data_IF_793162720233
#
_entry.id   IF_793162720233
#
_cell.length_a   1.000
_cell.length_b   1.000
_cell.length_c   1.000
_cell.angle_alpha   90.00
_cell.angle_beta   90.00
_cell.angle_gamma   90.00
#
_symmetry.space_group_name_H-M   'P 1'
#
loop_
_entity.id
_entity.type
_entity.pdbx_description
1 polymer ?
#
# COMPACT_ATOMS: atom_id res chain seq x y z
N UNK A 1 -22.11 6.36 -13.61
CA UNK A 1 -21.24 5.23 -13.56
C UNK A 1 -19.70 5.32 -13.65
N UNK A 2 -19.28 6.09 -14.52
CA UNK A 2 -18.20 6.42 -14.82
C UNK A 2 -17.45 7.33 -13.97
N UNK A 3 -18.09 8.54 -13.23
CA UNK A 3 -17.59 9.41 -12.55
C UNK A 3 -17.22 9.07 -11.03
N UNK A 4 -18.40 7.74 -10.99
CA UNK A 4 -18.16 7.48 -9.29
C UNK A 4 -16.88 6.16 -9.57
N UNK A 5 -16.43 5.61 -10.50
CA UNK A 5 -15.66 4.90 -10.80
C UNK A 5 -14.10 5.99 -10.94
N UNK A 6 -13.91 7.11 -11.43
CA UNK A 6 -12.91 7.98 -11.26
C UNK A 6 -12.57 8.33 -9.70
N UNK A 7 -13.80 8.84 -9.24
CA UNK A 7 -13.50 8.98 -7.77
C UNK A 7 -13.19 7.75 -6.73
N UNK A 8 -12.94 6.28 -7.05
CA UNK A 8 -12.17 5.40 -6.18
C UNK A 8 -11.19 5.31 -6.56
N UNK A 9 -11.32 5.07 -7.69
CA UNK A 9 -9.85 5.00 -8.47
C UNK A 9 -8.80 6.05 -8.47
N UNK A 10 -9.22 7.98 -8.64
CA UNK A 10 -8.62 8.67 -7.53
C UNK A 10 -8.38 8.68 -6.16
N UNK A 11 -9.21 7.94 -5.53
CA UNK A 11 -8.76 8.21 -4.06
C UNK A 11 -7.98 7.01 -3.65
N UNK A 12 -8.18 5.81 -4.57
CA UNK A 12 -7.03 4.82 -4.26
C UNK A 12 -5.61 5.49 -4.69
N UNK A 13 -5.59 5.71 -5.55
CA UNK A 13 -4.14 6.49 -6.81
C UNK A 13 -3.66 7.67 -5.50
N UNK A 14 -4.56 8.38 -4.87
CA UNK A 14 -4.21 9.21 -3.68
C UNK A 14 -3.33 8.56 -2.85
N UNK A 15 -4.03 7.40 -2.39
CA UNK A 15 -3.75 6.67 -0.99
C UNK A 15 -2.60 5.91 -1.51
N UNK A 16 -2.03 5.11 -2.56
CA UNK A 16 -0.94 4.72 -2.78
C UNK A 16 0.39 5.56 -3.03
N UNK A 17 0.09 6.78 -3.79
CA UNK A 17 1.06 7.47 -4.32
C UNK A 17 1.77 8.23 -3.15
N UNK A 18 0.67 8.90 -2.08
CA UNK A 18 1.23 9.52 -1.08
C UNK A 18 1.30 8.73 0.36
N UNK A 19 1.33 7.39 0.62
CA UNK A 19 1.90 6.62 1.65
C UNK A 19 2.55 5.32 1.40
N UNK A 20 3.54 5.71 2.06
CA UNK A 20 4.95 4.57 2.23
C UNK A 20 4.23 3.74 2.90
N UNK A 21 4.06 2.29 2.29
CA UNK A 21 3.86 1.18 3.04
C UNK A 21 4.40 0.95 4.67
N UNK A 22 5.87 1.45 5.10
CA UNK A 22 6.54 1.36 5.86
C UNK A 22 6.35 2.69 6.81
N UNK A 23 5.20 3.65 6.86
CA UNK A 23 5.02 5.00 7.47
C UNK A 23 3.86 3.69 7.72
N UNK A 24 2.67 3.37 7.48
CA UNK A 24 1.96 2.78 7.72
C UNK A 24 1.77 1.69 8.42
N UNK A 25 2.90 0.88 8.50
CA UNK A 25 3.54 -0.40 9.98
C UNK A 25 3.91 0.43 10.46
N UNK A 26 4.28 1.49 10.73
CA UNK A 26 5.14 2.07 11.88
C UNK A 26 3.88 3.00 12.73
N UNK A 27 2.54 3.00 12.30
CA UNK A 27 1.35 3.58 12.77
C UNK A 27 0.46 2.41 13.30
N UNK A 28 0.98 1.57 12.80
CA UNK A 28 0.47 0.20 13.42
C UNK A 28 0.82 -0.48 14.32
N UNK A 29 2.15 0.24 14.63
CA UNK A 29 2.98 -0.17 15.67
C UNK A 29 2.16 0.61 17.22
N UNK A 30 1.79 1.67 16.93
CA UNK A 30 0.97 2.91 18.04
C UNK A 30 -0.34 2.51 18.21
N UNK A 31 -0.98 1.19 17.19
CA UNK A 31 -1.79 0.59 17.70
C UNK A 31 -2.07 -0.68 18.85
N UNK A 32 -0.82 -0.87 19.35
CA UNK A 32 -0.77 -1.85 20.98
C UNK A 32 -0.35 -3.21 19.84
N UNK A 33 -0.18 -2.94 18.68
CA UNK A 33 -0.14 -4.79 18.06
C UNK A 33 1.59 -5.13 18.75
N UNK A 34 1.62 -6.51 19.01
CA UNK A 34 2.94 -6.76 19.45
C UNK A 34 4.09 -6.43 18.72
N UNK A 35 4.90 -5.80 18.87
CA UNK A 35 6.21 -4.79 17.86
C UNK A 35 6.71 -6.57 17.01
N UNK A 36 7.07 -7.58 17.71
CA UNK A 36 7.31 -8.47 16.88
C UNK A 36 6.90 -8.75 15.61
N UNK A 37 5.23 -8.81 15.52
CA UNK A 37 4.22 -8.76 14.39
C UNK A 37 4.89 -7.95 13.43
N UNK A 38 4.89 -6.26 13.75
CA UNK A 38 5.04 -5.30 13.02
C UNK A 38 6.93 -5.25 12.33
N UNK A 39 7.49 -5.83 12.83
CA UNK A 39 8.93 -5.82 12.32
C UNK A 39 8.59 -7.13 11.04
N UNK A 40 8.32 -8.55 11.58
CA UNK A 40 7.98 -9.43 10.57
C UNK A 40 7.39 -8.89 9.22
N UNK A 41 6.62 -7.83 9.36
CA UNK A 41 5.37 -7.95 7.97
C UNK A 41 6.48 -6.60 7.55
N UNK A 42 7.18 -5.69 7.93
CA UNK A 42 8.12 -4.83 7.68
C UNK A 42 9.16 -5.47 6.59
N UNK A 43 9.85 -6.46 7.43
CA UNK A 43 10.89 -7.06 6.62
C UNK A 43 10.33 -8.29 5.41
N UNK A 44 8.93 -8.49 5.53
CA UNK A 44 8.36 -9.14 4.62
C UNK A 44 8.25 -8.33 3.32
N UNK A 45 8.02 -7.16 3.56
CA UNK A 45 7.56 -5.66 2.57
C UNK A 45 9.34 -5.76 1.55
N UNK A 46 10.39 -5.51 2.67
CA UNK A 46 11.36 -5.79 2.07
C UNK A 46 12.24 -6.77 1.39
N UNK A 47 11.65 -8.01 1.50
CA UNK A 47 11.86 -9.08 1.00
C UNK A 47 11.42 -9.58 -0.86
N UNK A 48 10.26 -9.05 -0.71
CA UNK A 48 9.54 -9.08 -2.00
C UNK A 48 10.07 -8.75 -3.15
N UNK A 49 10.74 -7.23 -3.33
CA UNK A 49 12.07 -6.87 -4.03
C UNK A 49 13.18 -7.91 -4.34
N UNK A 50 13.85 -8.68 -3.32
CA UNK A 50 14.88 -9.57 -3.11
C UNK A 50 14.70 -10.49 -3.53
N UNK A 51 13.57 -10.52 -3.65
CA UNK A 51 12.89 -11.86 -4.27
C UNK A 51 12.71 -12.10 -5.35
N UNK A 52 12.24 -10.71 -6.24
CA UNK A 52 12.60 -10.81 -7.12
C UNK A 52 14.00 -10.95 -8.05
N UNK A 53 14.70 -10.60 -7.43
CA UNK A 53 16.25 -10.16 -8.13
C UNK A 53 16.50 -11.91 -7.65
N UNK A 54 16.48 -12.39 -6.76
CA UNK A 54 17.09 -13.84 -6.74
C UNK A 54 16.48 -14.49 -7.73
N UNK A 55 14.94 -14.57 -8.00
CA UNK A 55 14.14 -14.98 -9.14
C UNK A 55 14.93 -14.87 -10.85
N UNK A 56 15.48 -13.47 -10.79
CA UNK A 56 15.82 -13.14 -12.29
C UNK A 56 17.32 -14.13 -11.76
N UNK A 57 18.05 -13.58 -10.89
CA UNK A 57 19.39 -14.50 -10.86
C UNK A 57 19.66 -16.13 -11.25
N UNK A 58 18.39 -16.77 -10.42
CA UNK A 58 18.22 -17.95 -10.52
C UNK A 58 17.98 -18.52 -11.75
N UNK A 59 16.61 -17.55 -12.84
CA UNK A 59 16.61 -17.90 -13.79
C UNK A 59 17.76 -17.23 -15.01
N UNK A 60 18.61 -16.50 -14.77
CA UNK A 60 19.59 -16.16 -15.78
C UNK A 60 21.00 -17.45 -15.53
N UNK A 61 20.99 -17.65 -14.29
CA UNK A 61 22.02 -18.95 -14.44
C UNK A 61 21.22 -20.25 -14.81
N UNK A 62 20.23 -20.69 -15.41
CA UNK A 62 19.34 -21.79 -15.80
C UNK A 62 19.67 -21.29 -17.39
N UNK A 63 19.62 -20.44 -17.82
CA UNK A 63 19.24 -19.90 -19.38
C UNK A 63 20.76 -20.56 -19.73
N UNK A 64 21.91 -19.81 -18.82
CA UNK A 64 23.26 -20.34 -18.90
C UNK A 64 23.80 -21.69 -19.14
N UNK A 65 22.75 -22.68 -18.46
CA UNK A 65 22.38 -24.28 -18.17
C UNK A 65 22.16 -24.84 -19.55
N UNK A 66 21.46 -23.59 -20.54
CA UNK A 66 20.43 -24.10 -21.67
C UNK A 66 19.54 -24.32 -21.22
N UNK A 67 18.51 -23.73 -20.20
CA UNK A 67 17.10 -24.16 -19.99
C UNK A 67 16.66 -22.74 -20.80
N UNK A 68 15.82 -23.53 -22.07
CA UNK A 68 15.22 -22.62 -22.85
C UNK A 68 13.76 -22.15 -22.62
N UNK A 69 13.25 -21.34 -21.98
CA UNK A 69 12.00 -20.96 -21.01
C UNK A 69 11.07 -20.47 -22.57
N UNK A 70 11.24 -19.83 -23.64
CA UNK A 70 10.68 -19.71 -24.40
C UNK A 70 9.84 -21.24 -24.96
N UNK A 71 10.56 -22.12 -25.18
CA UNK A 71 10.31 -23.26 -26.29
C UNK A 71 9.70 -24.39 -25.34
N UNK A 72 8.70 -25.00 -26.22
CA UNK A 72 7.70 -25.89 -25.35
C UNK A 72 6.47 -25.39 -25.82
N UNK A 73 5.78 -26.85 -24.89
CA UNK A 73 4.34 -26.81 -24.56
C UNK A 73 4.41 -26.05 -23.31
N UNK A 74 2.86 -25.18 -22.91
CA UNK A 74 2.53 -25.11 -21.65
C UNK A 74 2.94 -25.51 -20.52
N UNK A 75 3.01 -27.13 -20.46
CA UNK A 75 3.45 -27.94 -19.06
C UNK A 75 4.61 -27.68 -19.18
N UNK A 76 5.39 -28.28 -20.18
CA UNK A 76 6.90 -28.07 -20.19
C UNK A 76 7.39 -26.40 -19.94
N UNK A 77 7.09 -25.57 -20.31
CA UNK A 77 6.90 -24.49 -19.16
C UNK A 77 6.88 -24.03 -17.92
N UNK A 78 5.85 -24.90 -17.19
CA UNK A 78 5.60 -24.82 -15.66
C UNK A 78 6.75 -25.38 -15.22
N UNK A 79 7.08 -26.78 -15.90
CA UNK A 79 7.95 -27.46 -15.22
C UNK A 79 9.31 -27.13 -15.12
N UNK A 80 9.45 -25.75 -16.08
CA UNK A 80 11.00 -25.70 -16.31
C UNK A 80 10.69 -24.51 -15.28
N UNK A 81 9.73 -23.84 -14.83
CA UNK A 81 9.48 -22.78 -13.80
C UNK A 81 9.60 -23.84 -12.55
N UNK A 82 9.19 -25.01 -12.06
CA UNK A 82 8.97 -25.34 -10.80
C UNK A 82 10.59 -25.98 -10.46
N UNK A 83 11.35 -25.95 -11.44
CA UNK A 83 12.69 -26.36 -11.30
C UNK A 83 13.65 -25.23 -10.38
N UNK A 84 13.14 -24.22 -10.84
CA UNK A 84 13.67 -22.47 -9.99
C UNK A 84 13.19 -22.65 -8.42
N UNK A 85 12.11 -23.25 -7.88
CA UNK A 85 11.47 -23.35 -6.55
C UNK A 85 12.83 -23.93 -5.42
N UNK A 86 12.95 -24.96 -5.66
CA UNK A 86 14.31 -25.24 -4.86
C UNK A 86 15.01 -24.31 -4.35
N UNK A 87 15.79 -24.19 -5.57
CA UNK A 87 17.23 -22.83 -5.48
C UNK A 87 16.73 -21.59 -4.52
N UNK A 88 15.53 -21.53 -5.28
CA UNK A 88 14.90 -19.61 -4.43
C UNK A 88 14.74 -20.29 -3.11
N UNK A 89 14.21 -21.08 -2.54
CA UNK A 89 13.46 -21.69 -1.01
C UNK A 89 14.67 -21.54 -0.30
N UNK A 90 15.74 -22.62 -0.58
CA UNK A 90 16.77 -22.58 -0.28
C UNK A 90 17.79 -21.17 0.02
N UNK A 91 17.95 -20.50 -0.92
CA UNK A 91 18.20 -19.32 -0.78
C UNK A 91 17.93 -17.79 0.40
N UNK A 92 16.25 -18.38 0.23
CA UNK A 92 14.77 -18.08 1.42
C UNK A 92 14.96 -18.25 2.56
N UNK A 93 15.36 -19.71 2.78
CA UNK A 93 15.84 -19.93 4.31
C UNK A 93 17.28 -19.63 4.43
N UNK A 94 18.02 -19.96 3.65
CA UNK A 94 19.72 -19.58 4.04
C UNK A 94 19.79 -17.93 4.56
N UNK A 95 18.82 -17.13 4.16
CA UNK A 95 18.92 -15.85 4.52
C UNK A 95 18.16 -15.77 5.53
N UNK A 96 16.88 -16.09 5.45
CA UNK A 96 16.13 -15.95 6.82
C UNK A 96 16.92 -16.18 8.43
N UNK A 97 17.96 -17.16 8.09
CA UNK A 97 18.94 -17.78 9.22
C UNK A 97 19.90 -16.60 9.49
N UNK A 98 20.51 -15.91 8.38
CA UNK A 98 21.61 -15.21 8.52
C UNK A 98 21.06 -13.30 9.54
N UNK A 99 19.78 -13.27 8.89
CA UNK A 99 19.01 -12.12 9.22
C UNK A 99 18.25 -12.38 10.58
N UNK A 100 18.04 -13.82 11.03
CA UNK A 100 18.29 -14.04 12.82
C UNK A 100 19.22 -14.14 13.01
N UNK A 101 20.11 -14.38 12.74
CA UNK A 101 21.68 -14.41 13.66
C UNK A 101 22.24 -12.71 13.79
N UNK A 102 21.96 -11.88 12.84
CA UNK A 102 22.29 -10.73 12.35
C UNK A 102 21.00 -9.98 13.43
N UNK A 103 20.28 -10.25 13.82
CA UNK A 103 19.03 -9.80 14.55
C UNK A 103 19.70 -10.06 15.94
N UNK A 104 19.77 -11.32 16.47
CA UNK A 104 20.24 -12.35 17.77
C UNK A 104 21.61 -10.81 18.11
N UNK A 105 22.70 -10.44 17.46
CA UNK A 105 23.80 -10.13 17.80
C UNK A 105 23.47 -8.62 18.02
N UNK A 106 22.67 -7.88 17.50
CA UNK A 106 21.92 -6.96 17.56
C UNK A 106 21.19 -6.40 19.40
N UNK A 107 20.91 -7.55 19.89
CA UNK A 107 20.01 -7.97 21.25
C UNK A 107 18.72 -7.40 20.71
N UNK A 108 18.13 -7.83 19.60
CA UNK A 108 17.14 -8.07 19.48
C UNK A 108 15.80 -8.94 20.23
N UNK A 109 14.94 -7.97 20.69
CA UNK A 109 14.60 -9.23 21.82
C UNK A 109 14.54 -9.10 23.36
N UNK A 110 16.11 -8.93 23.59
CA UNK A 110 16.67 -8.78 25.06
C UNK A 110 15.95 -7.50 25.83
N UNK A 111 15.16 -6.40 25.38
CA UNK A 111 14.60 -5.37 26.02
C UNK A 111 12.80 -5.47 25.37
N UNK A 112 11.89 -5.44 26.48
CA UNK A 112 10.61 -5.39 26.50
C UNK A 112 10.33 -3.77 25.58
N UNK A 113 10.54 -2.96 26.45
CA UNK A 113 10.48 -1.87 25.40
C UNK A 113 11.62 -1.30 24.82
N UNK A 114 10.99 -1.03 23.90
CA UNK A 114 11.95 0.05 22.18
C UNK A 114 11.73 1.45 22.13
N UNK A 115 13.16 1.82 21.69
CA UNK A 115 12.80 2.89 21.17
C UNK A 115 12.54 3.05 19.79
N UNK A 116 11.47 4.06 19.32
CA UNK A 116 11.73 4.37 17.46
C UNK A 116 12.68 5.10 17.30
N UNK A 117 13.49 5.12 16.12
CA UNK A 117 14.09 5.85 15.19
C UNK A 117 13.28 6.92 14.25
N UNK A 118 12.21 6.43 13.88
CA UNK A 118 11.23 7.75 13.45
C UNK A 118 10.02 7.58 14.31
N UNK A 119 10.36 8.83 15.25
CA UNK A 119 9.53 9.21 16.25
C UNK A 119 8.14 10.03 15.12
N UNK A 120 6.92 9.54 14.48
CA UNK A 120 5.67 10.56 13.63
C UNK A 120 5.24 11.39 14.95
N UNK A 121 5.68 12.12 14.56
CA UNK A 121 5.49 13.45 15.49
C UNK A 121 4.16 13.93 14.44
N UNK A 122 2.56 14.37 14.92
CA UNK A 122 1.61 15.17 14.81
C UNK A 122 1.68 16.40 14.23
N UNK A 123 1.67 16.89 12.95
CA UNK A 123 1.94 18.25 13.05
C UNK A 123 0.61 18.96 12.67
N UNK A 124 0.86 20.29 12.97
CA UNK A 124 -0.49 21.17 12.63
C UNK A 124 -0.50 21.06 11.06
N UNK A 125 -0.26 21.11 10.04
CA UNK A 125 -0.57 20.55 8.91
C UNK A 125 -1.53 19.58 8.85
N UNK A 126 -0.84 18.66 9.45
CA UNK A 126 -1.84 17.15 9.40
C UNK A 126 -2.97 17.06 10.00
N UNK A 127 -3.14 18.35 11.18
CA UNK A 127 -4.47 18.33 11.76
C UNK A 127 -5.19 19.46 10.56
N UNK A 128 -4.79 20.22 9.37
CA UNK A 128 -5.24 20.83 8.81
C UNK A 128 -5.56 19.79 7.66
N UNK A 129 -5.30 18.77 7.25
CA UNK A 129 -5.28 17.46 6.18
C UNK A 129 -6.43 16.55 6.67
N UNK A 130 -6.25 16.31 8.12
CA UNK A 130 -7.28 15.74 8.52
C UNK A 130 -9.16 16.06 8.77
N UNK A 131 -9.02 17.56 9.04
CA UNK A 131 -9.96 18.51 9.46
C UNK A 131 -10.72 18.35 7.80
N UNK A 132 -9.63 18.64 6.37
CA UNK A 132 -10.14 18.62 5.19
C UNK A 132 -10.78 17.74 4.75
N UNK A 133 -9.98 16.47 5.11
CA UNK A 133 -10.54 15.56 4.36
C UNK A 133 -11.39 14.53 4.98
N UNK A 134 -12.08 15.10 6.50
CA UNK A 134 -13.60 14.64 7.23
C UNK A 134 -14.53 15.72 6.39
N UNK A 135 -14.36 16.99 6.12
CA UNK A 135 -15.35 17.46 5.63
C UNK A 135 -16.18 17.10 4.96
N UNK A 136 -15.70 16.92 3.54
CA UNK A 136 -16.38 16.04 2.56
C UNK A 136 -17.50 14.96 3.16
N UNK A 137 -16.76 14.12 3.74
CA UNK A 137 -17.46 12.98 4.40
C UNK A 137 -18.49 13.55 5.38
N UNK A 138 -18.52 14.14 6.02
CA UNK A 138 -19.63 15.29 7.24
C UNK A 138 -20.37 15.38 5.99
N UNK A 139 -20.46 16.21 5.40
CA UNK A 139 -21.54 16.44 4.16
C UNK A 139 -21.81 15.70 3.41
N UNK A 140 -21.53 15.08 3.11
CA UNK A 140 -22.30 13.32 2.47
C UNK A 140 -22.96 12.81 3.19
N UNK A 141 -23.11 12.67 4.43
CA UNK A 141 -23.48 11.94 5.34
C UNK A 141 -24.92 12.92 6.01
N UNK A 142 -24.44 14.67 5.84
CA UNK A 142 -25.59 14.62 6.27
C UNK A 142 -26.42 15.09 5.15
N UNK A 143 -26.29 15.45 3.78
CA UNK A 143 -26.89 14.77 2.80
C UNK A 143 -28.17 13.69 2.83
N UNK A 144 -27.10 12.29 2.66
CA UNK A 144 -28.30 11.37 2.85
C UNK A 144 -28.73 11.52 4.02
N UNK A 145 -28.34 12.19 4.74
CA UNK A 145 -29.84 12.04 5.95
C UNK A 145 -31.12 13.07 5.66
N UNK A 146 -30.95 13.83 5.10
CA UNK A 146 -31.80 15.04 4.45
C UNK A 146 -32.79 14.20 3.02
N UNK A 147 -32.37 12.89 2.95
CA UNK A 147 -33.43 12.00 1.81
C UNK A 147 -32.45 13.00 0.43
N UNK A 148 -31.57 13.49 0.21
CA UNK A 148 -31.09 14.39 -1.14
C UNK A 148 -29.94 13.47 -1.19
N UNK A 149 -30.02 12.29 -1.94
CA UNK A 149 -28.66 11.18 -1.81
C UNK A 149 -29.05 10.11 -1.39
N UNK A 150 -30.42 9.53 -0.95
CA UNK A 150 -31.16 8.00 -0.89
C UNK A 150 -30.04 7.62 -2.35
N UNK A 151 -28.76 6.78 -1.88
CA UNK A 151 -28.10 5.97 -2.87
C UNK A 151 -28.74 4.47 -2.70
N UNK A 152 -29.83 4.42 -3.49
CA UNK A 152 -30.54 3.25 -4.08
C UNK A 152 -29.77 2.23 -4.77
N UNK A 153 -29.15 1.16 -4.11
CA UNK A 153 -28.10 0.36 -4.58
C UNK A 153 -28.39 -0.45 -5.94
N UNK A 154 -29.88 -0.58 -6.15
CA UNK A 154 -30.38 -0.98 -7.27
C UNK A 154 -30.78 -0.67 -8.16
N UNK A 155 -30.15 -1.51 -9.79
CA UNK A 155 -30.83 -1.27 -11.02
C UNK A 155 -31.98 -0.06 -11.39
N UNK A 156 -31.77 1.26 -11.49
CA UNK A 156 -32.28 1.97 -12.42
C UNK A 156 -31.55 2.48 -13.52
N UNK A 157 -32.04 2.98 -14.17
CA UNK A 157 -31.29 4.15 -15.31
C UNK A 157 -32.09 5.21 -15.01
N UNK A 158 -31.56 5.59 -13.83
CA UNK A 158 -32.23 6.87 -13.53
C UNK A 158 -31.29 7.53 -13.69
N UNK A 159 -31.70 8.97 -14.48
CA UNK A 159 -30.51 10.24 -14.82
C UNK A 159 -29.26 10.42 -14.47
N UNK A 160 -27.97 10.28 -14.75
CA UNK A 160 -26.85 10.95 -14.20
C UNK A 160 -26.65 12.24 -13.07
N UNK A 161 -27.68 13.08 -13.45
CA UNK A 161 -27.95 13.95 -12.58
C UNK A 161 -29.40 14.35 -12.62
N UNK A 162 -30.06 14.43 -11.49
CA UNK A 162 -31.61 14.37 -10.99
C UNK A 162 -31.86 16.17 -10.38
N UNK A 163 -30.48 16.43 -10.21
CA UNK A 163 -30.39 18.08 -9.77
C UNK A 163 -28.47 18.51 -9.83
N UNK A 164 -28.82 19.76 -10.55
CA UNK A 164 -27.83 20.18 -10.56
C UNK A 164 -26.42 20.30 -9.37
N UNK A 165 -27.07 20.77 -7.90
CA UNK A 165 -26.76 20.13 -6.68
C UNK A 165 -26.14 18.64 -6.11
N UNK A 166 -26.10 17.72 -6.82
CA UNK A 166 -25.69 16.99 -7.10
C UNK A 166 -24.15 16.32 -7.74
N UNK A 167 -24.24 17.44 -9.04
CA UNK A 167 -23.09 17.50 -9.88
C UNK A 167 -22.27 18.02 -9.62
N UNK A 168 -22.60 19.31 -8.60
CA UNK A 168 -21.57 20.05 -7.93
C UNK A 168 -20.85 20.01 -6.67
N UNK A 169 -21.61 18.71 -6.26
CA UNK A 169 -21.07 17.90 -5.14
C UNK A 169 -20.17 16.69 -5.47
N UNK A 170 -20.39 15.81 -6.67
CA UNK A 170 -18.99 14.74 -6.95
C UNK A 170 -17.97 16.08 -7.86
N UNK A 171 -18.49 16.73 -8.91
CA UNK A 171 -16.79 17.87 -8.92
C UNK A 171 -16.40 17.95 -7.93
N UNK A 172 -17.05 18.63 -6.83
CA UNK A 172 -16.23 19.28 -5.53
C UNK A 172 -15.36 18.20 -4.73
N UNK A 173 -15.97 17.13 -4.41
CA UNK A 173 -14.96 15.87 -4.23
C UNK A 173 -14.14 15.50 -4.84
N UNK A 174 -13.93 15.55 -6.20
CA UNK A 174 -12.98 15.55 -7.12
C UNK A 174 -11.73 16.00 -6.96
N UNK A 175 -12.44 17.73 -7.23
CA UNK A 175 -11.51 18.63 -6.95
C UNK A 175 -10.26 18.81 -5.63
N UNK A 176 -11.43 18.09 -4.53
CA UNK A 176 -10.97 18.27 -3.36
C UNK A 176 -9.89 16.55 -3.09
N UNK A 177 -9.83 15.51 -3.89
CA UNK A 177 -9.04 15.06 -3.91
C UNK A 177 -7.76 15.39 -4.72
N UNK A 178 -8.03 16.16 -5.84
CA UNK A 178 -6.91 16.58 -6.44
C UNK A 178 -6.29 17.80 -5.96
N UNK A 179 -6.70 18.60 -4.88
CA UNK A 179 -5.73 19.62 -3.76
C UNK A 179 -5.75 18.43 -2.97
N UNK A 180 -5.38 17.95 -2.34
CA UNK A 180 -5.23 17.15 -1.40
C UNK A 180 -3.62 16.72 -1.69
N UNK A 181 -3.50 16.33 -2.99
CA UNK A 181 -2.36 15.58 -3.79
C UNK A 181 -1.20 16.72 -3.53
N UNK A 182 -0.70 17.77 -3.77
CA UNK A 182 0.10 18.53 -3.44
C UNK A 182 0.50 19.02 -2.03
N UNK A 183 -0.89 19.27 -1.17
CA UNK A 183 -0.52 19.29 0.70
C UNK A 183 0.15 18.15 0.89
N UNK A 184 0.09 16.88 0.63
CA UNK A 184 0.78 16.13 1.04
C UNK A 184 2.27 15.70 0.51
N UNK A 185 2.39 16.59 -0.69
CA UNK A 185 3.77 15.78 -1.34
C UNK A 185 4.61 17.16 -0.41
N UNK A 186 3.49 18.44 0.17
CA UNK A 186 4.51 19.49 0.56
C UNK A 186 6.03 18.77 1.61
N UNK A 187 5.66 17.70 2.26
CA UNK A 187 5.81 17.08 3.56
C UNK A 187 6.32 15.95 3.15
N UNK A 188 6.52 15.51 2.13
CA UNK A 188 6.99 14.00 1.84
C UNK A 188 8.94 14.15 0.86
N UNK A 189 9.33 15.38 1.24
CA UNK A 189 10.63 15.91 0.42
C UNK A 189 11.91 16.28 2.10
N UNK A 190 10.72 16.62 2.95
CA UNK A 190 11.89 16.96 3.87
C UNK A 190 12.33 16.01 5.49
N UNK A 191 12.43 14.54 4.94
CA UNK A 191 12.96 13.53 5.84
C UNK A 191 14.25 12.98 5.26
N UNK A 192 14.76 13.05 4.41
CA UNK A 192 15.66 12.03 3.57
C UNK A 192 17.19 12.56 4.56
N UNK A 193 17.15 12.66 5.54
CA UNK A 193 18.77 13.10 6.45
C UNK A 193 18.60 11.83 6.98
#
# INVERSE_FOLDING_TARGET
MCIRMAVILGAFAVLNLTTDPDDLLSAITKLKLPYRSVVVTSLSTKFVPVLFSDLNNVQEAQRSRGVDFSKGKLEDRIKKYGAMFFPLLSKSLDRSVQIAEAMETRGFGRYSKRSFYKDVKISISDAFLIVVSIAPLIVSLYMASQGIGIFKFYQRIDPLIKSNTEAYFFVAILFLQIILLPLLKIKGLMTYD
#
